data_IF_078845156541
#
_entry.id   IF_078845156541
#
_cell.length_a   1.000
_cell.length_b   1.000
_cell.length_c   1.000
_cell.angle_alpha   90.00
_cell.angle_beta   90.00
_cell.angle_gamma   90.00
#
_symmetry.space_group_name_H-M   'P 1'
#
loop_
_entity.id
_entity.type
_entity.pdbx_description
1 polymer ?
#
# COMPACT_ATOMS: atom_id res chain seq x y z
N UNK A 1 -30.41 15.28 2.52
CA UNK A 1 -29.83 15.73 1.27
C UNK A 1 -28.29 15.78 1.14
N UNK A 2 -28.14 15.20 1.67
CA UNK A 2 -26.17 15.34 1.77
C UNK A 2 -25.30 14.23 1.33
N UNK A 3 -26.39 12.64 1.00
CA UNK A 3 -25.80 11.17 0.81
C UNK A 3 -25.54 11.31 -0.82
N UNK A 4 -26.40 12.21 -1.10
CA UNK A 4 -26.43 12.16 -2.41
C UNK A 4 -25.11 12.55 -3.13
N UNK A 5 -24.28 13.71 -2.34
CA UNK A 5 -23.14 13.78 -2.80
C UNK A 5 -21.92 13.06 -2.22
N UNK A 6 -22.06 12.89 -1.72
CA UNK A 6 -21.21 11.63 -0.66
C UNK A 6 -20.84 10.59 -1.43
N UNK A 7 -21.83 9.84 -2.07
CA UNK A 7 -21.81 8.26 -3.24
C UNK A 7 -20.88 8.62 -4.08
N UNK A 8 -21.38 9.99 -5.31
CA UNK A 8 -20.52 10.23 -5.83
C UNK A 8 -18.88 10.49 -5.80
N UNK A 9 -18.48 11.34 -4.98
CA UNK A 9 -17.51 11.51 -3.87
C UNK A 9 -16.54 10.47 -4.01
N UNK A 10 -17.26 9.32 -3.20
CA UNK A 10 -16.70 8.15 -2.58
C UNK A 10 -16.20 7.24 -3.86
N UNK A 11 -17.30 7.13 -4.93
CA UNK A 11 -17.16 6.40 -6.25
C UNK A 11 -15.64 7.27 -7.23
N UNK A 12 -15.99 8.73 -6.98
CA UNK A 12 -14.95 9.18 -7.55
C UNK A 12 -13.07 9.09 -6.69
N UNK A 13 -13.01 8.88 -5.35
CA UNK A 13 -12.14 8.33 -4.78
C UNK A 13 -11.94 7.23 -4.76
N UNK A 14 -12.51 6.15 -4.84
CA UNK A 14 -12.18 5.01 -5.40
C UNK A 14 -11.91 4.76 -6.55
N UNK A 15 -12.35 5.46 -7.75
CA UNK A 15 -11.85 5.05 -9.12
C UNK A 15 -10.72 6.18 -9.36
N UNK A 16 -10.20 6.73 -8.74
CA UNK A 16 -8.82 7.68 -8.42
C UNK A 16 -7.64 6.93 -7.82
N UNK A 17 -8.00 6.56 -6.76
CA UNK A 17 -7.45 5.74 -5.86
C UNK A 17 -7.15 4.01 -6.91
N UNK A 18 -7.86 3.95 -7.55
CA UNK A 18 -7.36 2.26 -8.38
C UNK A 18 -6.56 2.95 -9.36
N UNK A 19 -6.62 4.07 -10.07
CA UNK A 19 -5.90 4.23 -11.47
C UNK A 19 -4.66 5.11 -10.76
N UNK A 20 -4.58 5.73 -10.00
CA UNK A 20 -3.25 6.02 -8.97
C UNK A 20 -2.10 4.94 -8.84
N UNK A 21 -3.01 4.04 -8.25
CA UNK A 21 -2.55 2.33 -7.51
C UNK A 21 -2.07 1.75 -9.07
N UNK A 22 -2.85 1.65 -10.24
CA UNK A 22 -2.35 1.00 -11.46
C UNK A 22 -1.22 1.78 -11.82
N UNK A 23 -1.29 2.99 -11.93
CA UNK A 23 0.08 3.54 -12.54
C UNK A 23 1.34 3.62 -11.77
N UNK A 24 1.11 3.89 -10.35
CA UNK A 24 2.23 3.48 -9.26
C UNK A 24 2.53 1.63 -9.19
N UNK A 25 1.79 1.23 -9.43
CA UNK A 25 2.18 -0.31 -9.75
C UNK A 25 3.30 -1.04 -10.83
N UNK A 26 3.34 0.08 -11.83
CA UNK A 26 4.14 -0.50 -12.81
C UNK A 26 5.58 0.50 -12.98
N UNK A 27 5.39 1.64 -12.41
CA UNK A 27 6.35 2.48 -12.26
C UNK A 27 7.57 1.94 -10.77
N UNK A 28 6.76 1.45 -9.47
CA UNK A 28 7.39 0.66 -8.70
C UNK A 28 8.23 -0.37 -9.01
N UNK A 29 7.06 -1.20 -9.60
CA UNK A 29 8.09 -2.54 -10.21
C UNK A 29 9.22 -2.46 -10.71
N UNK A 30 8.97 -1.48 -12.02
CA UNK A 30 10.21 -1.20 -12.76
C UNK A 30 11.40 -0.32 -11.99
N UNK A 31 10.97 0.79 -10.91
CA UNK A 31 11.91 0.52 -10.12
C UNK A 31 12.82 0.08 -9.41
N UNK A 32 12.07 -0.58 -8.84
CA UNK A 32 12.67 -1.94 -8.10
C UNK A 32 13.57 -2.78 -9.07
N UNK A 33 12.95 -2.97 -10.34
CA UNK A 33 14.22 -3.97 -11.33
C UNK A 33 15.60 -3.38 -11.62
N UNK A 34 14.77 -1.64 -11.77
CA UNK A 34 16.17 -1.01 -12.26
C UNK A 34 17.03 -0.68 -11.42
N UNK A 35 16.74 -0.67 -9.72
CA UNK A 35 17.12 -0.37 -8.72
C UNK A 35 18.33 -1.72 -8.40
N UNK A 36 17.73 -3.00 -8.49
CA UNK A 36 18.35 -4.06 -8.18
C UNK A 36 19.34 -4.26 -9.00
N UNK A 37 19.57 -3.71 -9.98
CA UNK A 37 20.65 -3.89 -11.21
C UNK A 37 21.09 -5.22 -11.61
N UNK A 38 19.91 -6.06 -11.20
CA UNK A 38 19.36 -7.54 -11.68
C UNK A 38 20.67 -8.91 -10.76
N UNK A 39 20.60 -8.07 -9.53
CA UNK A 39 20.93 -8.87 -8.97
C UNK A 39 20.66 -9.20 -7.79
N UNK A 40 20.29 -10.37 -7.19
CA UNK A 40 19.56 -11.16 -5.95
C UNK A 40 19.84 -10.34 -4.89
N UNK A 41 20.46 -9.89 -3.94
CA UNK A 41 21.06 -9.37 -2.79
C UNK A 41 20.78 -8.20 -2.94
N UNK A 42 20.66 -7.57 -3.86
CA UNK A 42 20.53 -5.71 -3.99
C UNK A 42 19.00 -5.86 -4.24
N UNK A 43 18.22 -6.26 -4.76
CA UNK A 43 16.56 -7.09 -5.18
C UNK A 43 16.51 -7.21 -3.72
N UNK A 44 16.61 -7.80 -2.61
CA UNK A 44 16.16 -8.18 -1.30
C UNK A 44 16.10 -6.86 -0.75
N UNK A 45 17.96 -6.10 -0.57
CA UNK A 45 17.85 -5.06 0.17
C UNK A 45 16.66 -3.57 -0.38
N UNK A 46 16.78 -3.51 -1.48
CA UNK A 46 15.77 -2.16 -2.12
C UNK A 46 14.64 -2.76 -1.33
N UNK A 47 14.36 -3.74 -1.86
CA UNK A 47 12.63 -4.17 -1.90
C UNK A 47 12.55 -3.73 -0.03
N UNK A 48 13.49 -4.62 0.99
CA UNK A 48 12.85 -4.32 2.35
C UNK A 48 13.16 -2.94 2.96
N UNK A 49 14.19 -2.16 2.19
CA UNK A 49 14.27 -0.86 2.68
C UNK A 49 12.87 0.29 1.89
N UNK A 50 12.61 0.02 0.52
CA UNK A 50 11.78 0.96 0.13
C UNK A 50 10.03 0.37 1.28
N UNK A 51 9.97 -1.05 1.49
CA UNK A 51 8.79 -0.92 2.01
C UNK A 51 9.06 -1.10 3.73
N UNK A 52 10.03 -0.82 3.86
CA UNK A 52 10.31 -0.52 5.76
C UNK A 52 10.19 0.94 5.84
N UNK A 53 10.59 1.88 4.65
CA UNK A 53 10.39 3.25 4.73
C UNK A 53 9.18 3.81 4.62
N UNK A 54 8.28 3.03 3.50
CA UNK A 54 7.11 3.29 3.42
C UNK A 54 5.98 3.14 4.84
N UNK A 55 6.27 1.69 5.18
CA UNK A 55 5.53 1.34 6.41
C UNK A 55 6.01 2.45 7.79
N UNK A 56 7.07 2.54 8.03
CA UNK A 56 7.38 3.66 9.35
C UNK A 56 6.63 5.36 8.57
N UNK A 57 6.48 5.28 7.15
CA UNK A 57 6.26 6.86 6.93
C UNK A 57 4.27 6.93 7.23
N UNK A 58 3.95 5.44 6.56
CA UNK A 58 2.89 5.11 7.49
C UNK A 58 2.67 5.25 8.78
N UNK A 59 2.99 4.81 9.84
CA UNK A 59 3.06 5.23 11.07
C UNK A 59 3.48 6.82 11.78
N UNK A 60 4.22 7.28 10.99
CA UNK A 60 4.25 8.69 10.95
C UNK A 60 2.84 9.48 10.92
N UNK A 61 2.92 9.43 9.74
CA UNK A 61 1.33 9.65 8.93
C UNK A 61 0.49 9.74 10.15
N UNK A 62 -0.02 8.25 10.45
CA UNK A 62 -1.33 8.15 11.21
C UNK A 62 -0.49 8.71 12.95
N UNK A 63 0.49 8.40 13.50
CA UNK A 63 0.54 9.18 14.36
C UNK A 63 0.52 10.85 15.02
N UNK A 64 1.08 11.27 13.46
CA UNK A 64 0.50 12.81 13.14
C UNK A 64 -0.90 12.99 12.92
N UNK A 65 -1.52 12.19 13.02
CA UNK A 65 -3.36 12.34 12.17
C UNK A 65 -3.47 12.43 13.99
N UNK A 66 -2.77 11.56 14.97
CA UNK A 66 -3.40 11.27 16.53
C UNK A 66 -3.13 12.36 17.35
N UNK A 67 -2.03 13.02 16.82
CA UNK A 67 -1.58 13.83 17.60
C UNK A 67 -2.33 15.71 16.99
N UNK A 68 -2.72 15.61 16.22
CA UNK A 68 -2.98 16.78 15.51
C UNK A 68 -4.44 16.74 15.65
N UNK A 69 -4.95 15.43 16.26
CA UNK A 69 -6.29 15.43 17.01
C UNK A 69 -6.19 15.68 18.47
N UNK A 70 -4.92 15.24 19.45
CA UNK A 70 -5.44 14.98 20.79
C UNK A 70 -4.93 16.85 20.95
N UNK A 71 -3.83 17.32 20.52
CA UNK A 71 -3.20 19.10 20.51
C UNK A 71 -4.29 19.64 20.49
N UNK A 72 -4.54 19.62 18.75
CA UNK A 72 -5.31 20.66 17.96
C UNK A 72 -6.71 20.68 18.10
N UNK A 73 -7.09 19.72 18.38
CA UNK A 73 -8.95 19.14 18.59
C UNK A 73 -9.59 19.18 16.67
N UNK A 74 -8.06 19.03 15.56
CA UNK A 74 -8.36 18.64 14.29
C UNK A 74 -9.27 17.40 13.73
N UNK A 75 -10.29 16.88 14.42
CA UNK A 75 -11.49 15.92 14.16
C UNK A 75 -11.02 15.61 12.66
N UNK A 76 -11.46 16.61 11.55
CA UNK A 76 -11.46 16.41 10.71
C UNK A 76 -9.73 15.67 9.29
N UNK A 77 -8.95 15.93 10.27
CA UNK A 77 -7.32 16.13 9.20
C UNK A 77 -7.35 14.74 10.06
N UNK A 78 -7.72 13.92 10.90
CA UNK A 78 -7.36 12.32 10.95
C UNK A 78 -7.95 11.16 9.58
N UNK A 79 -9.34 11.42 9.43
CA UNK A 79 -10.12 11.64 8.31
C UNK A 79 -9.27 11.06 6.73
N UNK A 80 -8.69 12.15 6.50
CA UNK A 80 -7.88 12.68 4.95
C UNK A 80 -6.40 11.52 5.35
N UNK A 81 -6.25 11.69 6.63
CA UNK A 81 -4.85 10.88 6.95
C UNK A 81 -4.82 9.44 7.13
N UNK A 82 -5.72 8.97 7.79
CA UNK A 82 -6.10 7.81 7.66
C UNK A 82 -6.83 6.77 6.27
N UNK A 83 -7.31 8.31 6.03
CA UNK A 83 -7.87 7.41 4.18
C UNK A 83 -7.02 7.35 3.08
N UNK A 84 -5.37 8.36 3.62
CA UNK A 84 -4.34 8.24 2.65
C UNK A 84 -3.81 7.05 2.74
N UNK A 85 -3.46 6.96 4.64
CA UNK A 85 -2.83 5.41 4.91
C UNK A 85 -3.22 4.12 4.01
N UNK A 86 -4.78 3.89 4.04
CA UNK A 86 -5.74 2.98 3.50
C UNK A 86 -5.53 2.78 1.94
N UNK A 87 -5.58 4.48 1.28
CA UNK A 87 -6.08 4.14 -0.06
C UNK A 87 -4.35 4.13 -0.90
N UNK A 88 -2.78 4.63 -0.07
CA UNK A 88 -2.03 4.39 -0.58
C UNK A 88 -0.91 2.97 -0.18
N UNK A 89 -0.79 3.52 1.25
CA UNK A 89 0.03 2.31 1.68
C UNK A 89 -0.38 0.97 1.78
N UNK A 90 -1.61 0.49 1.86
CA UNK A 90 -2.15 -0.54 1.90
C UNK A 90 -2.20 -1.37 0.94
N UNK A 91 -2.32 -0.71 -0.19
CA UNK A 91 -2.00 -1.21 -2.00
C UNK A 91 -1.18 -1.44 -1.94
N UNK A 92 0.15 -0.51 -1.65
CA UNK A 92 1.28 -0.64 -1.95
C UNK A 92 2.33 -2.18 -1.09
N UNK A 93 1.77 -2.02 0.18
CA UNK A 93 2.23 -2.99 1.07
C UNK A 93 1.42 -4.46 0.28
N UNK A 94 0.31 -4.87 -0.22
CA UNK A 94 0.23 -5.56 -0.55
C UNK A 94 0.11 -6.12 -2.09
N UNK A 95 0.70 -5.71 -3.14
CA UNK A 95 1.28 -5.41 -4.42
C UNK A 95 2.07 -6.78 -4.53
N UNK A 96 2.92 -6.91 -3.51
CA UNK A 96 3.71 -8.01 -3.69
C UNK A 96 3.14 -9.07 -2.42
N UNK A 97 2.22 -9.01 -1.86
CA UNK A 97 1.58 -10.19 -1.67
C UNK A 97 1.57 -11.08 -2.56
N UNK A 98 1.54 -12.71 -2.38
CA UNK A 98 0.99 -13.56 -2.46
C UNK A 98 -0.29 -13.44 -2.35
N UNK A 99 -1.04 -12.87 -2.83
CA UNK A 99 -2.25 -13.17 -2.27
C UNK A 99 -2.70 -14.27 -2.95
N UNK A 100 -3.10 -15.37 -2.57
CA UNK A 100 -3.41 -16.92 -2.71
C UNK A 100 -4.71 -16.57 -2.77
N UNK A 101 -5.68 -15.89 -3.10
CA UNK A 101 -6.89 -15.63 -3.56
C UNK A 101 -7.64 -16.16 -4.75
N UNK A 102 -7.88 -17.47 -4.35
CA UNK A 102 -8.19 -18.36 -6.05
C UNK A 102 -9.77 -17.95 -6.65
N UNK A 103 -9.87 -16.59 -6.90
CA UNK A 103 -10.58 -16.26 -7.68
C UNK A 103 -9.98 -16.33 -9.14
N UNK A 104 -10.57 -17.90 -9.73
CA UNK A 104 -10.32 -17.74 -11.14
C UNK A 104 -9.24 -18.05 -12.11
N UNK A 105 -9.13 -18.38 -13.37
CA UNK A 105 -7.98 -18.58 -14.36
C UNK A 105 -7.28 -17.52 -14.96
N UNK A 106 -7.73 -16.18 -13.79
CA UNK A 106 -7.35 -14.57 -14.70
C UNK A 106 -6.47 -14.13 -13.97
N UNK A 107 -5.32 -14.49 -13.20
CA UNK A 107 -4.56 -13.74 -12.30
C UNK A 107 -3.10 -14.06 -12.05
N UNK A 108 -2.18 -13.76 -13.14
CA UNK A 108 -0.96 -13.43 -12.98
C UNK A 108 0.09 -13.31 -11.82
N UNK A 109 1.25 -14.04 -12.05
CA UNK A 109 1.84 -13.89 -9.96
C UNK A 109 2.14 -12.68 -9.91
N UNK A 110 2.76 -11.79 -8.78
CA UNK A 110 3.53 -10.39 -8.80
C UNK A 110 4.75 -11.48 -9.62
N UNK A 111 5.63 -12.61 -9.54
CA UNK A 111 6.64 -12.75 -10.32
C UNK A 111 6.66 -12.94 -12.08
N UNK A 112 5.23 -13.20 -12.00
CA UNK A 112 5.56 -13.57 -13.69
C UNK A 112 5.36 -11.84 -14.30
N UNK A 113 4.39 -10.86 -13.88
CA UNK A 113 4.67 -9.34 -14.01
C UNK A 113 5.95 -8.65 -13.69
N UNK A 114 6.57 -9.32 -12.81
CA UNK A 114 8.19 -8.88 -12.67
C UNK A 114 9.04 -9.54 -13.83
N UNK A 115 8.94 -10.54 -14.34
CA UNK A 115 9.81 -10.93 -15.80
C UNK A 115 8.60 -10.42 -16.72
N UNK A 116 7.49 -10.47 -17.03
CA UNK A 116 7.33 -9.72 -18.07
C UNK A 116 7.70 -8.31 -18.10
N UNK A 117 8.24 -7.49 -17.20
CA UNK A 117 8.58 -6.72 -16.95
C UNK A 117 10.27 -6.46 -17.09
N UNK A 118 10.90 -7.40 -17.77
CA UNK A 118 12.31 -7.71 -17.76
C UNK A 118 13.23 -8.35 -16.33
N UNK A 119 12.56 -8.59 -15.38
CA UNK A 119 13.49 -9.31 -14.78
C UNK A 119 13.58 -10.51 -14.73
N UNK A 120 14.97 -10.69 -14.59
CA UNK A 120 15.57 -12.33 -14.51
C UNK A 120 14.76 -13.34 -13.28
N UNK A 121 14.39 -13.66 -13.87
CA UNK A 121 13.44 -15.13 -12.69
C UNK A 121 13.57 -15.21 -11.37
N UNK A 122 15.02 -15.55 -11.11
CA UNK A 122 15.56 -15.32 -9.92
C UNK A 122 15.60 -14.03 -9.39
N UNK A 123 15.64 -13.22 -9.51
CA UNK A 123 15.58 -11.71 -9.35
C UNK A 123 13.98 -11.29 -8.84
N UNK A 124 13.27 -11.41 -9.61
CA UNK A 124 11.41 -11.40 -9.42
C UNK A 124 11.22 -12.46 -8.16
N UNK A 125 11.65 -13.73 -8.13
CA UNK A 125 11.46 -14.24 -6.75
C UNK A 125 12.08 -14.07 -5.58
N UNK A 126 13.29 -12.97 -5.62
CA UNK A 126 13.98 -12.66 -4.80
C UNK A 126 13.24 -10.78 -4.29
N UNK A 127 12.52 -10.45 -5.32
CA UNK A 127 11.60 -9.24 -4.75
C UNK A 127 10.10 -9.74 -4.08
N UNK A 128 9.27 -10.68 -4.80
CA UNK A 128 8.37 -11.18 -4.32
C UNK A 128 8.62 -12.07 -2.82
N UNK A 129 9.59 -12.27 -2.54
CA UNK A 129 9.77 -13.10 -1.45
C UNK A 129 10.24 -12.00 -0.36
N UNK A 130 11.11 -10.78 -0.78
CA UNK A 130 11.33 -9.85 0.47
C UNK A 130 10.29 -9.07 0.74
N UNK A 131 9.22 -8.92 -0.03
CA UNK A 131 8.06 -7.94 0.15
C UNK A 131 6.79 -8.79 0.71
N UNK A 132 7.09 -10.51 1.15
CA UNK A 132 6.24 -10.88 1.20
C UNK A 132 5.92 -11.08 3.34
N UNK A 133 6.72 -10.36 3.76
CA UNK A 133 6.08 -10.51 5.15
C UNK A 133 5.41 -8.95 5.39
N UNK A 134 6.06 -7.92 4.50
CA UNK A 134 5.11 -6.55 4.17
C UNK A 134 3.90 -6.66 4.38
N UNK A 135 3.21 -8.07 3.72
CA UNK A 135 1.67 -8.31 3.36
C UNK A 135 1.06 -8.22 4.88
N UNK A 136 1.46 -9.17 6.00
CA UNK A 136 1.34 -8.55 7.03
C UNK A 136 1.54 -7.59 8.08
N UNK A 137 2.42 -6.44 8.14
CA UNK A 137 2.88 -5.42 8.17
C UNK A 137 1.27 -4.62 7.44
N UNK A 138 1.21 -4.77 5.96
CA UNK A 138 0.52 -4.04 5.72
C UNK A 138 -0.91 -3.92 6.55
N UNK A 139 -1.75 -5.07 6.63
CA UNK A 139 -2.93 -5.54 7.27
C UNK A 139 -2.70 -5.08 8.69
N UNK A 140 -1.51 -5.25 9.68
CA UNK A 140 -1.61 -4.43 11.06
C UNK A 140 -1.65 -2.70 10.98
N UNK A 141 -1.35 -1.86 9.63
CA UNK A 141 -1.42 -0.80 9.49
C UNK A 141 -2.07 -0.47 8.99
N UNK A 142 -2.94 -1.29 7.95
CA UNK A 142 -4.67 -1.42 7.80
C UNK A 142 -5.64 -1.20 9.26
N UNK A 143 -5.50 -2.07 9.75
CA UNK A 143 -6.08 -2.15 11.11
C UNK A 143 -6.64 -1.01 12.22
N UNK A 144 -4.74 -0.70 12.37
CA UNK A 144 -4.55 0.95 13.22
C UNK A 144 -5.22 1.79 12.30
N UNK A 145 -5.09 2.32 11.06
CA UNK A 145 -5.49 3.06 10.09
C UNK A 145 -7.46 3.15 10.16
N UNK A 146 -7.79 1.79 10.16
CA UNK A 146 -9.31 1.73 9.90
C UNK A 146 -10.00 2.09 11.99
N UNK A 147 -9.09 2.04 13.01
CA UNK A 147 -8.82 1.73 14.47
C UNK A 147 -9.12 3.31 14.66
N UNK A 148 -8.42 4.11 13.96
CA UNK A 148 -7.99 5.54 14.14
C UNK A 148 -9.43 6.35 13.37
N UNK A 149 -9.87 5.82 12.64
CA UNK A 149 -10.98 6.52 11.67
C UNK A 149 -12.32 5.95 12.46
N UNK A 150 -12.56 5.02 12.55
CA UNK A 150 -13.65 4.36 13.83
C UNK A 150 -13.90 5.09 15.24
N UNK A 151 -12.60 5.51 16.15
CA UNK A 151 -12.67 5.90 17.14
C UNK A 151 -13.30 6.67 17.70
N UNK A 152 -13.91 7.59 16.54
CA UNK A 152 -14.90 8.79 16.71
C UNK A 152 -16.12 7.86 17.17
N UNK A 153 -16.46 6.99 16.41
CA UNK A 153 -18.06 5.79 17.00
C UNK A 153 -18.31 5.61 18.47
N UNK A 154 -16.85 5.54 18.93
CA UNK A 154 -16.30 4.71 20.34
C UNK A 154 -16.49 5.96 21.72
N UNK A 155 -16.28 7.33 21.37
CA UNK A 155 -16.29 8.39 22.31
C UNK A 155 -17.80 9.10 22.17
#
# INVERSE_FOLDING_TARGET
MRIWIEVPLLVLGVVWAWWVRRRMQRAQLAWLIQRSRQSIGRARAVTMSSQALAAVGAVVVLAVAIWAEQAHRLFWVRIPFAALVITLYVPFATQLAPIRVRIGKLRRSPQDRLVELGARPPVAEAIAGAGRPFAFVGSLILLAAVTVLAWHHVR
#
